data_IF_136471706700
#
_entry.id   IF_136471706700
#
_cell.length_a   1.000
_cell.length_b   1.000
_cell.length_c   1.000
_cell.angle_alpha   90.00
_cell.angle_beta   90.00
_cell.angle_gamma   90.00
#
_symmetry.space_group_name_H-M   'P 1'
#
loop_
_entity.id
_entity.type
_entity.pdbx_description
1 polymer ?
#
# COMPACT_ATOMS: atom_id res chain seq x y z
N UNK A 1 46.18 -23.03 -5.70
CA UNK A 1 45.96 -21.40 -4.73
C UNK A 1 44.86 -21.08 -6.03
N UNK A 2 43.42 -21.05 -5.43
CA UNK A 2 42.25 -20.34 -5.75
C UNK A 2 41.69 -20.85 -6.96
N UNK A 3 40.65 -22.22 -6.66
CA UNK A 3 39.53 -21.80 -7.28
C UNK A 3 38.36 -20.76 -7.44
N UNK A 4 37.91 -20.02 -8.28
CA UNK A 4 37.07 -20.40 -8.97
C UNK A 4 35.75 -19.84 -7.91
N UNK A 5 34.55 -19.28 -8.33
CA UNK A 5 33.51 -18.67 -7.99
C UNK A 5 32.61 -19.12 -6.63
N UNK A 6 32.04 -18.13 -6.23
CA UNK A 6 31.10 -17.53 -5.31
C UNK A 6 30.77 -16.46 -5.72
N UNK A 7 29.72 -15.68 -6.48
CA UNK A 7 29.32 -15.07 -6.66
C UNK A 7 27.87 -15.26 -5.70
N UNK A 8 27.56 -14.42 -4.58
CA UNK A 8 26.44 -15.27 -3.72
C UNK A 8 25.19 -14.10 -4.50
N UNK A 9 24.54 -14.69 -5.34
CA UNK A 9 23.65 -15.00 -5.67
C UNK A 9 22.39 -13.78 -5.06
N UNK A 10 22.29 -13.35 -4.63
CA UNK A 10 21.13 -12.75 -3.94
C UNK A 10 20.03 -13.11 -4.52
N UNK A 11 19.18 -14.27 -3.37
CA UNK A 11 17.68 -14.83 -4.17
C UNK A 11 16.71 -14.42 -3.92
N UNK A 12 16.02 -13.29 -4.66
CA UNK A 12 14.36 -13.21 -4.51
C UNK A 12 13.83 -14.47 -4.83
N UNK A 13 13.80 -14.70 -3.81
CA UNK A 13 13.15 -16.52 -3.81
C UNK A 13 12.04 -16.52 -5.22
N UNK A 14 12.62 -17.23 -6.17
CA UNK A 14 11.53 -17.38 -7.22
C UNK A 14 10.02 -18.50 -6.96
N UNK A 15 9.44 -17.37 -6.32
CA UNK A 15 7.97 -18.73 -6.76
C UNK A 15 7.14 -18.39 -8.21
N UNK A 16 7.21 -18.98 -8.98
CA UNK A 16 5.97 -18.88 -10.24
C UNK A 16 5.00 -19.56 -9.73
N UNK A 17 3.75 -18.22 -8.71
CA UNK A 17 2.76 -17.97 -8.15
C UNK A 17 2.07 -17.04 -9.48
N UNK A 18 1.60 -17.23 -10.57
CA UNK A 18 0.89 -16.36 -11.13
C UNK A 18 -0.24 -15.48 -10.29
N UNK A 19 0.13 -15.15 -9.23
CA UNK A 19 -0.80 -14.10 -8.90
C UNK A 19 -0.83 -12.88 -10.37
N UNK A 20 -2.34 -13.11 -10.61
CA UNK A 20 -2.70 -12.51 -11.28
C UNK A 20 -2.35 -10.68 -11.09
N UNK A 21 -1.69 -10.03 -11.75
CA UNK A 21 -0.99 -8.66 -11.69
C UNK A 21 -2.03 -7.68 -10.84
N UNK A 22 -1.73 -6.93 -9.40
CA UNK A 22 -3.44 -6.19 -9.15
C UNK A 22 -4.02 -5.53 -9.74
N UNK A 23 -4.96 -5.41 -9.87
CA UNK A 23 -6.05 -4.91 -11.00
C UNK A 23 -5.82 -3.44 -10.28
N UNK A 24 -5.18 -2.48 -9.87
CA UNK A 24 -4.99 -1.40 -9.49
C UNK A 24 -3.64 -0.66 -10.35
N UNK A 25 -3.29 -1.66 -11.32
CA UNK A 25 -1.72 -1.86 -11.63
C UNK A 25 -2.62 -1.01 -13.53
N UNK A 26 -3.58 -2.14 -13.66
CA UNK A 26 -4.18 -1.45 -15.17
C UNK A 26 -4.91 -0.15 -15.01
N UNK A 27 -5.57 -0.36 -13.72
CA UNK A 27 -6.75 1.07 -13.48
C UNK A 27 -5.69 1.78 -13.34
N UNK A 28 -4.34 1.79 -12.59
CA UNK A 28 -3.73 3.29 -12.25
C UNK A 28 -2.83 3.19 -13.57
N UNK A 29 -2.75 2.37 -15.21
CA UNK A 29 -1.72 3.02 -15.94
C UNK A 29 -0.43 2.59 -15.76
N UNK A 30 0.07 1.84 -14.12
CA UNK A 30 1.17 1.43 -14.47
C UNK A 30 1.76 0.47 -15.39
N UNK A 31 1.24 -0.37 -15.75
CA UNK A 31 1.96 -1.34 -16.69
C UNK A 31 1.92 -0.66 -18.45
N UNK A 32 3.19 -1.20 -18.80
CA UNK A 32 3.93 -0.26 -20.30
C UNK A 32 2.22 -1.32 -21.38
N UNK A 33 1.96 -0.95 -22.56
CA UNK A 33 1.13 -1.77 -23.25
C UNK A 33 2.14 -1.68 -24.50
N UNK A 34 3.54 -2.62 -24.12
CA UNK A 34 4.03 -3.50 -25.21
C UNK A 34 4.76 -4.74 -24.14
N UNK A 35 5.05 -5.83 -24.26
CA UNK A 35 5.43 -6.63 -23.89
C UNK A 35 5.95 -6.67 -22.55
N UNK A 36 5.64 -7.58 -21.95
CA UNK A 36 6.32 -7.37 -20.19
C UNK A 36 7.74 -7.88 -19.90
N UNK A 37 8.78 -7.12 -20.04
CA UNK A 37 10.14 -7.05 -20.04
C UNK A 37 10.18 -6.59 -18.69
N UNK A 38 10.58 -7.58 -17.56
CA UNK A 38 10.24 -7.40 -16.31
C UNK A 38 11.72 -7.61 -15.86
N UNK A 39 12.58 -8.14 -16.85
CA UNK A 39 13.96 -7.80 -17.09
C UNK A 39 14.70 -6.54 -17.12
N UNK A 40 14.07 -5.99 -17.41
CA UNK A 40 14.75 -4.54 -17.96
C UNK A 40 14.88 -3.91 -16.80
N UNK A 41 16.15 -2.87 -17.36
CA UNK A 41 16.32 -1.54 -15.76
C UNK A 41 15.40 -0.93 -16.00
N UNK A 42 14.93 -0.64 -14.34
CA UNK A 42 14.37 0.73 -14.28
C UNK A 42 14.87 1.86 -13.81
N UNK A 43 14.33 2.96 -14.02
CA UNK A 43 15.01 4.29 -13.71
C UNK A 43 13.87 4.93 -12.82
N UNK A 44 14.68 5.76 -11.49
CA UNK A 44 14.45 6.40 -10.40
C UNK A 44 12.69 7.17 -10.60
N UNK A 45 12.81 7.84 -11.96
CA UNK A 45 11.40 8.53 -12.01
C UNK A 45 9.88 7.19 -12.29
N UNK A 46 9.91 6.07 -13.27
CA UNK A 46 9.34 4.80 -12.84
C UNK A 46 8.70 4.11 -11.67
N UNK A 47 9.84 4.38 -10.29
CA UNK A 47 9.88 3.66 -9.70
C UNK A 47 8.66 5.15 -8.47
N UNK A 48 9.27 6.11 -8.66
CA UNK A 48 8.16 7.27 -8.21
C UNK A 48 7.25 7.08 -8.89
N UNK A 49 6.81 7.12 -9.76
CA UNK A 49 5.23 6.71 -10.63
C UNK A 49 4.58 5.92 -9.79
N UNK A 50 5.30 4.65 -9.74
CA UNK A 50 4.86 3.27 -9.10
C UNK A 50 4.18 3.79 -7.74
N UNK A 51 5.19 4.15 -6.91
CA UNK A 51 4.98 4.51 -5.76
C UNK A 51 3.82 5.61 -5.16
N UNK A 52 4.01 6.64 -6.16
CA UNK A 52 2.74 7.99 -6.61
C UNK A 52 1.11 7.15 -6.49
N UNK A 53 1.19 5.79 -7.81
CA UNK A 53 -0.04 5.35 -8.02
C UNK A 53 -0.38 4.58 -6.74
N UNK A 54 0.44 3.92 -5.59
CA UNK A 54 0.18 2.86 -4.59
C UNK A 54 -0.40 3.88 -3.69
N UNK A 55 0.61 4.94 -3.54
CA UNK A 55 -0.19 6.21 -2.53
C UNK A 55 -1.47 6.24 -2.54
N UNK A 56 -2.07 6.65 -4.34
CA UNK A 56 -3.19 6.77 -4.69
C UNK A 56 -4.30 5.70 -4.40
N UNK A 57 -3.71 4.31 -4.82
CA UNK A 57 -4.50 3.57 -3.91
C UNK A 57 -4.81 3.50 -2.95
N UNK A 58 -3.89 3.50 -2.41
CA UNK A 58 -3.78 3.36 -0.51
C UNK A 58 -4.76 4.47 0.25
N UNK A 59 -5.29 5.53 -0.30
CA UNK A 59 -5.43 6.69 0.03
C UNK A 59 -7.13 6.81 -0.86
N UNK A 60 -7.54 5.67 -1.25
CA UNK A 60 -8.62 5.29 -1.97
C UNK A 60 -9.22 4.12 -1.12
N UNK A 61 -8.26 3.44 -1.05
CA UNK A 61 -8.62 2.25 -0.48
C UNK A 61 -8.75 2.10 1.20
N UNK A 62 -7.94 2.78 1.77
CA UNK A 62 -8.13 2.80 3.43
C UNK A 62 -8.37 4.21 3.41
N UNK A 63 -8.87 5.23 2.65
CA UNK A 63 -9.34 6.50 2.81
C UNK A 63 -9.95 6.61 4.42
N UNK A 64 -10.82 6.07 4.38
CA UNK A 64 -11.67 5.68 6.09
C UNK A 64 -10.75 5.78 6.91
N UNK A 65 -9.20 5.10 7.02
CA UNK A 65 -8.58 4.71 7.99
C UNK A 65 -7.18 5.86 7.94
N UNK A 66 -7.38 6.86 7.14
CA UNK A 66 -6.38 7.71 6.96
C UNK A 66 -6.05 7.29 5.89
N UNK A 67 -5.96 6.69 5.17
CA UNK A 67 -5.21 6.06 3.93
C UNK A 67 -3.90 5.81 4.15
N UNK A 68 -3.14 5.74 2.59
CA UNK A 68 -1.39 5.57 2.85
C UNK A 68 -0.57 6.23 3.64
N UNK A 69 -1.26 7.77 4.24
CA UNK A 69 -0.47 8.46 5.35
C UNK A 69 0.93 8.97 4.44
N UNK A 70 1.38 8.63 3.36
CA UNK A 70 2.57 8.81 2.87
C UNK A 70 2.68 10.19 1.90
N UNK A 71 3.57 10.41 1.98
CA UNK A 71 3.52 11.80 0.75
C UNK A 71 4.52 11.49 -0.42
N UNK A 72 4.73 11.89 -1.62
CA UNK A 72 5.75 11.73 -2.24
C UNK A 72 6.79 12.62 -1.71
N UNK A 73 6.48 14.09 -1.09
CA UNK A 73 7.73 14.55 -0.62
C UNK A 73 8.49 13.89 0.31
N UNK A 74 8.28 12.54 1.14
CA UNK A 74 8.61 11.99 1.85
C UNK A 74 9.89 11.33 1.27
N UNK A 75 10.18 11.12 -0.14
CA UNK A 75 11.18 10.68 -0.86
C UNK A 75 11.96 11.92 -1.21
N UNK A 76 11.75 13.27 -1.40
CA UNK A 76 12.18 13.70 -2.31
C UNK A 76 13.45 14.41 -1.36
N UNK A 77 15.07 14.15 -1.42
CA UNK A 77 15.92 15.52 -0.66
C UNK A 77 16.00 16.92 -1.35
N UNK A 78 15.40 17.78 -1.00
CA UNK A 78 15.49 19.14 -1.55
C UNK A 78 16.91 19.58 -1.93
N UNK A 79 18.10 19.01 -1.48
CA UNK A 79 18.97 19.68 -1.87
C UNK A 79 19.63 18.17 -2.60
N UNK A 80 19.02 17.13 -3.30
CA UNK A 80 20.07 16.16 -4.52
C UNK A 80 19.88 17.00 -5.96
N UNK A 81 20.89 15.98 -6.36
CA UNK A 81 20.27 16.48 -7.60
C UNK A 81 19.64 15.19 -8.17
N UNK A 82 18.39 15.79 -8.60
CA UNK A 82 17.43 15.02 -9.33
C UNK A 82 17.82 14.55 -10.34
N UNK A 83 17.64 13.35 -10.84
CA UNK A 83 17.97 12.72 -11.73
C UNK A 83 17.30 11.61 -11.87
N UNK A 84 15.58 11.76 -12.52
CA UNK A 84 14.92 11.03 -12.56
C UNK A 84 15.32 9.54 -13.45
N UNK A 85 16.09 10.38 -14.58
CA UNK A 85 16.62 9.18 -15.63
C UNK A 85 17.49 7.86 -14.98
N UNK A 86 18.01 8.34 -14.32
CA UNK A 86 18.95 7.62 -12.75
C UNK A 86 18.45 6.03 -13.32
N UNK A 87 19.38 4.62 -13.08
CA UNK A 87 19.29 3.71 -12.62
C UNK A 87 18.78 3.52 -11.35
N UNK A 88 17.64 2.88 -11.02
CA UNK A 88 17.14 2.55 -9.62
C UNK A 88 17.99 1.77 -8.81
N UNK A 89 18.40 1.93 -7.93
CA UNK A 89 18.93 0.94 -7.00
C UNK A 89 18.59 0.01 -5.65
N UNK A 90 18.90 -0.86 -5.42
CA UNK A 90 17.81 -1.72 -4.91
C UNK A 90 18.05 -1.38 -3.13
N UNK A 91 18.93 -0.44 -2.45
CA UNK A 91 18.77 0.40 -1.38
C UNK A 91 17.93 1.80 -1.81
N UNK A 92 17.63 2.11 -3.02
CA UNK A 92 16.29 2.96 -2.96
C UNK A 92 15.11 2.40 -3.23
N UNK A 93 15.36 1.52 -4.08
CA UNK A 93 13.72 0.39 -3.89
C UNK A 93 13.18 0.60 -2.74
N UNK A 94 14.19 -0.49 -1.64
CA UNK A 94 13.93 -0.58 -0.28
C UNK A 94 13.51 1.01 0.23
N UNK A 95 13.76 1.67 0.84
CA UNK A 95 13.59 3.13 1.10
C UNK A 95 12.25 3.55 0.47
N UNK A 96 12.39 3.56 -0.69
CA UNK A 96 11.13 3.81 -1.14
C UNK A 96 9.32 2.95 -1.20
N UNK A 97 9.72 2.10 -0.81
CA UNK A 97 8.84 0.39 -0.42
C UNK A 97 8.72 0.28 0.90
N UNK A 98 9.27 0.97 1.76
CA UNK A 98 9.35 0.67 3.31
C UNK A 98 8.19 1.52 4.28
N UNK A 99 7.75 2.73 3.69
CA UNK A 99 6.62 3.26 4.58
C UNK A 99 5.51 2.35 4.12
N UNK A 100 5.07 2.13 3.04
CA UNK A 100 4.12 1.15 2.95
C UNK A 100 4.36 -0.20 3.31
N UNK A 101 4.94 -1.06 3.66
CA UNK A 101 5.02 -2.15 4.45
C UNK A 101 4.39 -1.48 5.71
N UNK A 102 5.29 -0.52 6.26
CA UNK A 102 4.72 -0.25 7.74
C UNK A 102 3.20 0.27 7.92
N UNK A 103 3.18 0.83 6.90
CA UNK A 103 1.23 1.26 6.81
C UNK A 103 0.41 -0.21 6.91
N UNK A 104 0.83 -0.84 5.86
CA UNK A 104 0.21 -2.25 5.75
C UNK A 104 0.42 -2.86 7.02
N UNK A 105 1.31 -3.18 7.69
CA UNK A 105 1.66 -3.60 8.97
C UNK A 105 0.86 -2.81 10.30
N UNK A 106 0.16 -1.87 10.26
CA UNK A 106 -0.63 -1.41 10.78
C UNK A 106 -1.98 -1.70 10.88
N UNK A 107 -2.53 -2.51 9.91
CA UNK A 107 -3.45 -3.01 9.71
C UNK A 107 -3.61 -4.95 9.81
N UNK A 108 -2.46 -5.01 10.30
CA UNK A 108 -2.21 -6.35 10.59
C UNK A 108 -2.09 -7.34 8.78
N UNK A 109 -1.88 -6.58 7.82
CA UNK A 109 -1.50 -7.09 6.59
C UNK A 109 -0.88 -8.49 6.16
N UNK A 110 -0.12 -8.14 7.21
CA UNK A 110 1.05 -9.92 7.15
C UNK A 110 0.91 -11.15 8.16
N UNK A 111 -0.30 -10.72 8.82
CA UNK A 111 -0.90 -11.85 9.64
C UNK A 111 -1.41 -11.71 10.70
N UNK A 112 -2.27 -11.67 11.75
CA UNK A 112 -2.77 -11.72 13.16
C UNK A 112 -2.37 -12.47 14.42
N UNK A 113 -1.11 -12.00 15.36
CA UNK A 113 -0.75 -10.51 14.90
C UNK A 113 0.45 -10.42 14.35
N UNK A 114 0.70 -9.08 13.48
CA UNK A 114 1.76 -8.90 12.80
C UNK A 114 3.32 -9.35 13.24
N UNK A 115 3.98 -10.26 12.44
CA UNK A 115 4.87 -10.59 12.12
C UNK A 115 6.35 -9.59 12.85
N UNK A 116 7.37 -10.12 13.70
CA UNK A 116 7.93 -9.22 14.06
C UNK A 116 8.98 -8.78 12.90
N UNK A 117 9.07 -9.43 11.66
CA UNK A 117 9.73 -8.90 10.56
C UNK A 117 8.82 -9.37 9.18
N UNK A 118 8.25 -8.45 8.17
CA UNK A 118 7.14 -8.73 7.09
C UNK A 118 7.79 -7.85 6.17
N UNK A 119 8.93 -7.20 6.03
CA UNK A 119 9.64 -7.07 4.33
C UNK A 119 9.88 -8.19 3.71
N UNK A 120 10.21 -8.17 2.56
CA UNK A 120 10.25 -8.88 1.48
C UNK A 120 11.64 -9.23 1.32
N UNK A 121 12.43 -8.50 2.10
CA UNK A 121 13.82 -8.49 2.28
C UNK A 121 14.49 -8.92 3.62
N UNK A 122 15.98 -9.23 3.45
CA UNK A 122 16.36 -9.74 4.64
C UNK A 122 16.87 -8.56 5.72
N UNK A 123 16.72 -9.19 7.16
CA UNK A 123 17.50 -7.97 8.00
C UNK A 123 18.78 -7.92 8.01
N UNK A 124 19.75 -9.07 6.83
CA UNK A 124 21.20 -9.38 7.30
C UNK A 124 21.48 -8.21 6.12
N UNK A 125 22.52 -7.17 6.80
CA UNK A 125 23.08 -6.23 6.14
C UNK A 125 24.34 -6.22 5.22
N UNK A 126 24.61 -7.46 5.56
CA UNK A 126 25.87 -7.75 5.00
C UNK A 126 25.81 -8.60 3.24
N UNK A 127 24.52 -9.09 2.91
CA UNK A 127 24.27 -9.21 1.52
C UNK A 127 23.93 -8.06 1.13
N UNK A 128 23.37 -7.01 1.49
CA UNK A 128 22.67 -5.74 0.85
C UNK A 128 23.51 -5.02 -0.23
N UNK A 129 23.31 -5.68 -1.15
CA UNK A 129 23.80 -4.79 -2.57
C UNK A 129 22.97 -3.82 -2.86
N UNK A 130 23.43 -2.68 -2.04
CA UNK A 130 22.04 -1.64 -2.31
C UNK A 130 22.91 -0.75 -3.61
N UNK A 131 23.40 -0.70 -4.06
CA UNK A 131 24.21 0.18 -4.82
C UNK A 131 23.78 -0.85 -6.07
N UNK A 132 23.18 -1.78 -6.19
CA UNK A 132 22.80 -2.89 -7.52
C UNK A 132 21.91 -2.48 -8.23
N UNK A 133 21.88 -2.54 -9.54
CA UNK A 133 20.29 -1.74 -10.57
C UNK A 133 19.04 -2.64 -10.35
N UNK A 134 18.38 -1.86 -10.12
CA UNK A 134 17.13 -3.02 -10.04
C UNK A 134 16.43 -2.92 -11.48
N UNK A 135 15.59 -3.91 -11.61
CA UNK A 135 14.60 -4.66 -12.73
C UNK A 135 13.55 -4.48 -12.73
N UNK A 136 12.28 -4.31 -13.86
CA UNK A 136 11.58 -3.72 -13.66
C UNK A 136 10.19 -4.98 -12.80
N UNK A 137 10.88 -6.66 -12.93
CA UNK A 137 9.68 -7.49 -11.93
C UNK A 137 10.80 -6.89 -10.70
N UNK A 138 11.67 -6.61 -10.10
CA UNK A 138 11.47 -6.22 -8.97
C UNK A 138 10.91 -5.09 -8.51
N UNK A 139 11.13 -4.43 -9.31
CA UNK A 139 9.63 -3.12 -8.38
C UNK A 139 8.34 -3.46 -8.35
N UNK A 140 8.08 -4.20 -9.63
CA UNK A 140 6.52 -4.98 -9.77
C UNK A 140 6.21 -5.46 -8.40
N UNK A 141 7.21 -6.44 -7.79
CA UNK A 141 7.59 -7.42 -6.96
C UNK A 141 7.20 -6.52 -5.34
N UNK A 142 7.52 -5.63 -5.30
CA UNK A 142 7.96 -4.78 -4.14
C UNK A 142 6.31 -3.94 -3.98
N UNK A 143 5.66 -3.72 -5.01
CA UNK A 143 4.39 -3.07 -4.96
C UNK A 143 3.00 -4.05 -5.77
N UNK A 144 3.37 -5.10 -5.48
CA UNK A 144 2.60 -6.32 -5.78
C UNK A 144 0.85 -6.39 -4.43
N UNK A 145 0.44 -5.23 -4.41
CA UNK A 145 -0.57 -5.35 -3.12
C UNK A 145 -1.65 -5.50 -3.56
N UNK A 146 -2.66 -6.64 -3.30
CA UNK A 146 -3.70 -6.51 -4.01
C UNK A 146 -4.74 -6.10 -2.56
N UNK A 147 -5.67 -4.95 -2.59
CA UNK A 147 -6.50 -4.26 -2.12
C UNK A 147 -7.81 -5.17 -2.16
N UNK A 148 -8.62 -5.23 -3.58
CA UNK A 148 -9.22 -5.86 -3.54
C UNK A 148 -10.01 -7.76 -3.25
N UNK A 149 -9.10 -7.84 -3.27
CA UNK A 149 -9.36 -9.59 -2.37
C UNK A 149 -10.02 -9.33 -1.22
N UNK A 150 -11.69 -9.71 -1.36
CA UNK A 150 -12.47 -9.90 -0.37
C UNK A 150 -11.36 -10.74 1.36
N UNK A 151 -10.76 -11.49 0.70
CA UNK A 151 -10.09 -12.58 1.48
C UNK A 151 -8.74 -11.61 2.40
N UNK A 152 -8.05 -10.92 1.57
CA UNK A 152 -7.44 -9.59 2.47
C UNK A 152 -8.00 -8.66 3.73
N UNK A 153 -9.06 -8.52 3.53
CA UNK A 153 -9.65 -7.74 4.47
C UNK A 153 -9.94 -9.02 5.57
N UNK A 154 -9.22 -8.63 6.68
CA UNK A 154 -8.98 -9.65 7.90
C UNK A 154 -10.93 -9.64 8.34
N UNK A 155 -11.35 -11.07 8.49
CA UNK A 155 -12.68 -11.05 9.12
C UNK A 155 -13.16 -12.50 10.24
N UNK A 156 -12.39 -12.45 11.62
CA UNK A 156 -11.87 -13.44 12.09
C UNK A 156 -13.32 -14.11 12.78
N UNK A 157 -14.62 -13.04 13.22
CA UNK A 157 -15.28 -13.81 13.34
C UNK A 157 -16.44 -14.42 12.09
N UNK A 158 -16.07 -14.12 11.20
CA UNK A 158 -16.72 -14.26 9.82
C UNK A 158 -18.14 -13.87 9.64
N UNK A 159 -18.47 -12.65 9.69
CA UNK A 159 -19.74 -11.91 9.73
C UNK A 159 -19.81 -11.31 8.76
N UNK A 160 -19.03 -11.52 7.77
CA UNK A 160 -18.34 -10.46 6.27
C UNK A 160 -18.51 -8.73 6.88
N UNK A 161 -18.11 -8.89 7.75
CA UNK A 161 -17.77 -7.32 8.20
C UNK A 161 -15.98 -7.08 8.68
N UNK A 162 -15.18 -6.04 7.86
CA UNK A 162 -13.63 -5.97 8.31
C UNK A 162 -13.39 -5.80 9.80
N UNK A 163 -12.53 -6.63 10.45
CA UNK A 163 -11.94 -6.86 11.75
C UNK A 163 -11.59 -5.39 12.27
N UNK A 164 -10.77 -4.76 11.14
CA UNK A 164 -10.28 -3.29 11.07
C UNK A 164 -10.85 -2.36 11.62
N UNK A 165 -12.34 -2.40 10.98
CA UNK A 165 -13.69 -2.07 11.28
C UNK A 165 -14.16 -1.50 12.27
N UNK A 166 -14.72 -2.78 12.49
CA UNK A 166 -15.45 -3.59 14.12
C UNK A 166 -14.72 -2.90 14.86
N UNK A 167 -13.24 -2.84 15.09
CA UNK A 167 -12.19 -2.92 16.10
C UNK A 167 -12.11 -0.97 16.46
N UNK A 168 -12.26 -0.10 15.71
CA UNK A 168 -12.39 0.81 15.14
C UNK A 168 -13.67 1.44 15.73
N UNK A 169 -14.39 1.08 15.87
CA UNK A 169 -16.07 1.25 15.68
C UNK A 169 -16.50 1.08 17.23
N UNK A 170 -16.02 -0.08 17.79
CA UNK A 170 -16.87 -0.63 18.72
C UNK A 170 -15.34 -1.19 20.00
N UNK A 171 -14.68 -0.83 19.17
CA UNK A 171 -13.14 -2.00 20.18
C UNK A 171 -13.20 -3.23 20.21
N UNK A 172 -13.99 -3.87 19.74
CA UNK A 172 -14.36 -5.34 19.44
C UNK A 172 -14.91 -5.72 17.84
N UNK A 173 -14.53 -7.55 17.88
CA UNK A 173 -15.16 -7.52 16.68
C UNK A 173 -16.65 -7.78 16.98
N UNK A 174 -17.35 -8.83 18.32
CA UNK A 174 -18.42 -9.10 17.80
C UNK A 174 -19.57 -8.14 18.31
N UNK A 175 -19.20 -6.84 18.45
CA UNK A 175 -20.62 -5.80 18.55
C UNK A 175 -21.10 -5.74 17.06
N UNK A 176 -20.72 -5.60 16.16
CA UNK A 176 -21.20 -5.50 14.69
C UNK A 176 -21.00 -7.08 14.49
N UNK A 177 -22.29 -7.35 14.23
CA UNK A 177 -22.40 -9.04 14.05
C UNK A 177 -23.14 -9.44 12.67
N UNK A 178 -23.20 -8.56 11.91
CA UNK A 178 -23.60 -8.89 10.38
C UNK A 178 -23.81 -7.44 9.46
N UNK A 179 -22.93 -7.35 8.02
CA UNK A 179 -23.48 -5.99 6.94
C UNK A 179 -24.79 -5.62 7.32
N UNK A 180 -25.82 -6.63 7.60
CA UNK A 180 -27.03 -6.55 7.02
C UNK A 180 -28.07 -5.54 8.59
N UNK A 181 -27.30 -5.69 9.27
CA UNK A 181 -27.96 -5.09 10.45
C UNK A 181 -27.73 -2.98 10.73
N UNK A 182 -28.74 -2.62 11.04
CA UNK A 182 -28.39 -1.59 11.44
C UNK A 182 -28.63 -0.86 12.73
N UNK A 183 -27.56 -1.01 13.28
CA UNK A 183 -27.33 -0.99 14.98
C UNK A 183 -27.55 0.42 16.19
N UNK A 184 -27.13 1.18 14.99
CA UNK A 184 -27.90 2.77 15.08
C UNK A 184 -29.16 2.81 15.42
N UNK A 185 -30.03 2.06 14.02
CA UNK A 185 -31.36 2.38 13.84
C UNK A 185 -31.40 3.90 13.31
N UNK A 186 -30.77 4.12 12.64
CA UNK A 186 -30.70 5.50 11.69
C UNK A 186 -31.27 5.93 10.01
N UNK A 187 -31.40 3.69 9.99
CA UNK A 187 -31.74 3.67 8.51
C UNK A 187 -30.63 3.47 7.40
N UNK A 188 -29.80 3.27 7.86
CA UNK A 188 -28.71 2.58 7.60
C UNK A 188 -27.63 1.41 7.61
N UNK A 189 -27.53 0.08 7.32
CA UNK A 189 -26.52 -1.14 7.51
C UNK A 189 -25.48 -0.64 7.76
N UNK A 190 -24.99 -1.83 8.63
CA UNK A 190 -23.63 -1.44 8.94
C UNK A 190 -22.49 -1.82 7.42
N UNK A 191 -22.29 -2.20 6.66
CA UNK A 191 -22.25 -2.39 5.41
C UNK A 191 -22.58 -0.95 4.44
N UNK A 192 -23.63 -0.29 4.37
CA UNK A 192 -24.06 0.62 3.50
C UNK A 192 -22.77 2.05 4.55
N UNK A 193 -22.88 1.38 5.66
CA UNK A 193 -22.20 2.58 6.96
C UNK A 193 -20.95 2.47 6.48
N UNK A 194 -20.54 1.96 6.67
CA UNK A 194 -19.01 0.79 5.77
C UNK A 194 -18.76 1.67 4.49
N UNK A 195 -19.09 1.60 3.63
CA UNK A 195 -19.33 2.01 2.72
C UNK A 195 -19.16 3.90 2.63
N UNK A 196 -20.15 4.01 3.16
CA UNK A 196 -20.29 5.53 3.50
C UNK A 196 -19.70 6.70 4.35
N UNK A 197 -19.21 5.63 5.05
CA UNK A 197 -17.70 6.03 6.38
C UNK A 197 -18.90 6.90 7.23
N UNK A 198 -19.80 6.20 8.26
CA UNK A 198 -20.50 6.54 8.97
C UNK A 198 -20.26 5.99 9.77
N UNK A 199 -21.52 5.92 11.35
CA UNK A 199 -20.62 5.27 12.77
C UNK A 199 -21.70 4.45 12.62
N UNK A 200 -21.52 3.25 13.30
CA UNK A 200 -22.77 2.57 12.92
C UNK A 200 -23.11 2.17 14.53
N UNK A 201 -22.69 3.35 15.11
CA UNK A 201 -23.38 3.02 17.06
C UNK A 201 -23.92 4.64 17.36
N UNK A 202 -24.41 5.46 15.97
CA UNK A 202 -24.80 6.62 16.49
C UNK A 202 -25.40 7.14 15.27
N UNK A 203 -26.39 6.96 15.43
CA UNK A 203 -27.88 7.08 15.01
C UNK A 203 -27.52 8.37 14.46
N UNK A 204 -27.45 9.30 13.53
CA UNK A 204 -26.54 10.52 12.62
C UNK A 204 -28.04 11.44 12.39
N UNK A 205 -27.75 12.45 13.46
CA UNK A 205 -28.68 13.82 13.14
C UNK A 205 -27.78 15.27 13.70
N UNK A 206 -26.76 14.66 12.75
CA UNK A 206 -25.63 15.90 12.37
C UNK A 206 -25.12 15.38 10.78
N UNK A 207 -24.58 15.46 10.11
CA UNK A 207 -23.42 15.74 9.15
C UNK A 207 -22.98 16.51 9.49
N UNK A 208 -21.74 15.67 9.66
CA UNK A 208 -20.42 16.42 10.00
C UNK A 208 -19.93 16.30 8.96
N UNK A 209 -20.16 17.40 8.16
CA UNK A 209 -20.21 18.57 7.23
C UNK A 209 -18.90 18.86 7.85
N UNK A 210 -17.79 18.47 7.92
CA UNK A 210 -16.18 18.99 7.60
C UNK A 210 -16.04 20.07 6.72
N UNK A 211 -16.79 21.19 6.71
CA UNK A 211 -16.37 22.22 5.75
C UNK A 211 -15.06 21.72 5.36
N UNK A 212 -14.45 21.27 4.23
CA UNK A 212 -13.28 21.86 3.69
C UNK A 212 -13.20 23.52 3.40
N UNK A 213 -12.71 23.59 4.39
CA UNK A 213 -12.02 25.25 4.03
C UNK A 213 -11.45 25.59 2.60
N UNK A 214 -11.85 25.34 1.62
CA UNK A 214 -11.00 25.26 0.31
C UNK A 214 -10.43 27.06 0.13
N UNK A 215 -8.92 26.63 0.73
CA UNK A 215 -8.44 28.10 1.02
C UNK A 215 -8.12 27.88 -1.07
N UNK A 216 -8.84 28.97 -1.47
CA UNK A 216 -8.25 29.25 -2.96
C UNK A 216 -7.29 30.10 -2.92
N UNK A 217 -5.87 29.03 -3.28
CA UNK A 217 -5.12 30.17 -3.82
C UNK A 217 -4.95 30.38 -4.78
N UNK A 218 -5.64 31.79 -4.87
CA UNK A 218 -5.38 32.70 -6.43
C UNK A 218 -3.86 32.68 -6.88
N UNK A 219 -4.02 32.56 -8.16
CA UNK A 219 -2.37 32.64 -8.85
C UNK A 219 -1.78 34.06 -8.35
N UNK A 220 -0.38 33.94 -7.48
CA UNK A 220 0.12 35.12 -7.49
C UNK A 220 0.86 35.58 -9.23
N UNK A 221 0.00 36.58 -9.70
CA UNK A 221 0.73 37.28 -10.72
C UNK A 221 1.38 39.13 -10.45
N UNK A 222 2.16 39.06 -10.49
CA UNK A 222 2.48 40.36 -11.38
C UNK A 222 4.36 39.96 -11.78
#
# INVERSE_FOLDING_TARGET
MRHILTGLLCLLVGAPIASAEPIWWTERNVLAPTTTNDFAAVNVGQAKFMAAMMIAEMNEKLGPWGGAQISMNDFINPNAATNDYAALTVGQLKFLATPFYDRLAEFDWFGTPTPSHYYSWTEVTTDDNDFAAVNAGQLKYMFDFDFLAPENIIDDDNDDLPDFWEIAQTGNLTTLTSPDTDDDNDGHTNIEEFHIRSNPTQAANTANSAQMSLTVLTPLED
#
